data_IF_144525707843
#
_entry.id   IF_144525707843
#
_cell.length_a   1.000
_cell.length_b   1.000
_cell.length_c   1.000
_cell.angle_alpha   90.00
_cell.angle_beta   90.00
_cell.angle_gamma   90.00
#
_symmetry.space_group_name_H-M   'P 1'
#
loop_
_entity.id
_entity.type
_entity.pdbx_description
1 polymer ?
#
# COMPACT_ATOMS: atom_id res chain seq x y z
N UNK A 1 8.65 43.13 -56.47
CA UNK A 1 9.82 43.47 -56.09
C UNK A 1 10.38 42.89 -54.69
N UNK A 2 11.62 42.03 -55.36
CA UNK A 2 12.82 41.46 -53.73
C UNK A 2 13.13 42.14 -52.92
N UNK A 3 13.11 41.02 -52.20
CA UNK A 3 14.23 41.55 -50.70
C UNK A 3 14.67 40.81 -49.77
N UNK A 4 15.65 39.99 -50.12
CA UNK A 4 16.22 38.98 -49.42
C UNK A 4 16.80 39.36 -47.60
N UNK A 5 16.90 38.42 -47.12
CA UNK A 5 18.44 37.83 -45.94
C UNK A 5 18.82 38.20 -45.14
N UNK A 6 18.78 37.35 -44.07
CA UNK A 6 19.57 38.47 -42.93
C UNK A 6 18.88 36.57 -41.94
N UNK A 7 20.60 35.74 -42.19
CA UNK A 7 20.58 34.67 -41.52
C UNK A 7 21.97 35.45 -40.33
N UNK A 8 21.51 35.55 -39.33
CA UNK A 8 22.57 35.48 -38.24
C UNK A 8 23.29 34.58 -37.20
N UNK A 9 24.09 33.47 -37.29
CA UNK A 9 25.09 32.50 -36.59
C UNK A 9 25.12 33.18 -35.60
N UNK A 10 24.87 33.37 -34.06
CA UNK A 10 26.08 32.85 -33.42
C UNK A 10 25.91 31.99 -31.92
N UNK A 11 26.21 30.86 -31.93
CA UNK A 11 27.32 30.85 -30.92
C UNK A 11 26.96 30.08 -29.80
N UNK A 12 27.53 28.38 -29.28
CA UNK A 12 27.34 27.75 -28.29
C UNK A 12 27.73 28.57 -27.27
N UNK A 13 27.06 28.54 -25.73
CA UNK A 13 27.55 28.65 -24.87
C UNK A 13 26.34 27.79 -23.89
N UNK A 14 27.39 26.47 -23.51
CA UNK A 14 27.15 25.46 -22.82
C UNK A 14 27.13 26.32 -20.89
N UNK A 15 25.76 25.84 -20.34
CA UNK A 15 25.59 26.49 -19.36
C UNK A 15 24.93 25.14 -18.77
N UNK A 16 25.79 24.20 -17.70
CA UNK A 16 25.17 23.05 -17.35
C UNK A 16 23.94 22.40 -16.51
N UNK A 17 22.66 22.50 -16.95
CA UNK A 17 21.59 21.88 -16.57
C UNK A 17 21.88 21.06 -15.52
N UNK A 18 22.15 20.87 -13.86
CA UNK A 18 22.41 19.46 -12.98
C UNK A 18 21.03 19.09 -13.29
N UNK A 19 20.17 18.29 -13.83
CA UNK A 19 19.52 17.17 -13.80
C UNK A 19 19.13 16.85 -12.87
N UNK A 20 17.86 17.32 -12.25
CA UNK A 20 17.34 16.27 -10.75
C UNK A 20 16.66 15.27 -11.57
N UNK A 21 17.67 13.92 -10.62
CA UNK A 21 17.09 12.96 -10.99
C UNK A 21 15.94 12.54 -10.41
N UNK A 22 14.71 12.82 -11.02
CA UNK A 22 13.79 11.77 -10.07
C UNK A 22 13.88 10.54 -10.06
N UNK A 23 14.20 9.81 -9.38
CA UNK A 23 14.38 8.52 -9.12
C UNK A 23 12.88 7.70 -8.82
N UNK A 24 12.52 7.60 -10.28
CA UNK A 24 11.54 6.29 -10.68
C UNK A 24 11.70 5.18 -9.66
N UNK A 25 11.16 4.65 -9.00
CA UNK A 25 11.72 3.17 -8.59
C UNK A 25 10.28 2.34 -9.52
N UNK A 26 11.36 2.34 -10.49
CA UNK A 26 11.40 1.24 -11.52
C UNK A 26 11.25 -0.07 -10.77
N UNK A 27 10.66 -0.94 -10.41
CA UNK A 27 10.40 -2.42 -10.14
C UNK A 27 11.25 -2.97 -11.09
N UNK A 28 12.62 -3.49 -11.21
CA UNK A 28 13.44 -4.51 -12.39
C UNK A 28 13.39 -5.77 -11.79
N UNK A 29 12.39 -6.16 -12.74
CA UNK A 29 12.27 -7.76 -12.65
C UNK A 29 13.41 -8.41 -12.95
N UNK A 30 14.69 -8.79 -12.03
CA UNK A 30 15.74 -9.64 -12.31
C UNK A 30 15.41 -11.07 -12.44
N UNK A 31 16.01 -11.34 -13.60
CA UNK A 31 16.15 -12.96 -14.03
C UNK A 31 17.66 -13.08 -13.56
N UNK A 32 17.75 -13.65 -12.83
CA UNK A 32 19.08 -14.46 -12.06
C UNK A 32 18.34 -16.21 -11.93
N UNK A 33 19.93 -16.81 -12.73
CA UNK A 33 19.51 -18.42 -12.95
C UNK A 33 19.91 -19.46 -11.98
N UNK A 34 19.64 -20.37 -11.97
CA UNK A 34 19.64 -21.84 -11.32
C UNK A 34 20.83 -21.55 -10.85
N UNK A 35 20.84 -21.92 -9.52
CA UNK A 35 22.32 -22.63 -8.80
C UNK A 35 21.61 -23.32 -7.33
N UNK A 36 21.90 -24.39 -7.39
CA UNK A 36 21.07 -25.69 -6.41
C UNK A 36 22.25 -25.85 -5.79
N UNK A 37 22.75 -25.21 -4.25
CA UNK A 37 23.44 -25.98 -3.78
C UNK A 37 23.08 -25.73 -2.00
N UNK A 38 22.73 -26.49 -1.06
CA UNK A 38 22.52 -26.84 0.19
C UNK A 38 22.13 -25.82 1.07
N UNK A 39 20.60 -25.42 1.24
CA UNK A 39 20.42 -25.00 2.50
C UNK A 39 20.99 -24.54 3.72
N UNK A 40 22.10 -24.69 4.21
CA UNK A 40 22.39 -24.64 5.73
C UNK A 40 21.35 -23.21 6.25
N UNK A 41 20.37 -23.81 7.36
CA UNK A 41 19.68 -23.36 7.96
C UNK A 41 20.66 -21.86 8.67
N UNK A 42 20.05 -20.83 8.01
CA UNK A 42 20.68 -19.63 8.44
C UNK A 42 19.43 -18.99 9.60
N UNK A 43 20.24 -19.00 10.90
CA UNK A 43 19.58 -18.34 11.94
C UNK A 43 18.93 -17.00 11.57
N UNK A 44 18.73 -15.75 10.39
CA UNK A 44 17.86 -14.84 10.56
C UNK A 44 16.93 -14.97 10.62
N UNK A 45 16.21 -13.54 11.58
CA UNK A 45 14.89 -13.59 11.47
C UNK A 45 14.00 -13.97 10.32
N UNK A 46 12.93 -14.64 10.80
CA UNK A 46 12.47 -15.38 9.18
C UNK A 46 11.26 -14.65 7.95
N UNK A 47 11.51 -13.40 8.67
CA UNK A 47 10.74 -12.12 7.88
C UNK A 47 11.83 -11.64 7.09
N UNK A 48 13.16 -11.37 7.04
CA UNK A 48 14.23 -10.71 5.90
C UNK A 48 14.52 -11.36 5.16
N UNK A 49 14.96 -10.61 4.04
CA UNK A 49 15.16 -11.60 2.69
C UNK A 49 16.18 -12.14 2.54
N UNK A 50 16.37 -13.58 2.45
CA UNK A 50 17.32 -14.54 2.45
C UNK A 50 19.06 -13.63 1.92
N UNK A 51 18.97 -12.86 1.50
CA UNK A 51 20.20 -12.10 1.04
C UNK A 51 20.50 -10.65 1.85
N UNK A 52 19.59 -11.17 3.24
CA UNK A 52 19.62 -9.86 4.10
C UNK A 52 19.62 -8.73 3.58
N UNK A 53 19.08 -8.10 2.69
CA UNK A 53 18.09 -6.85 2.45
C UNK A 53 16.84 -6.74 3.31
N UNK A 54 16.76 -5.40 3.61
CA UNK A 54 15.62 -5.44 4.45
C UNK A 54 14.21 -5.41 3.40
N UNK A 55 13.45 -5.87 4.08
CA UNK A 55 11.89 -6.75 3.73
C UNK A 55 11.25 -5.33 3.01
N UNK A 56 11.19 -5.97 1.51
CA UNK A 56 9.80 -5.14 0.95
C UNK A 56 8.67 -5.53 1.34
N UNK A 57 7.98 -4.46 1.83
CA UNK A 57 6.94 -4.40 2.70
C UNK A 57 5.74 -3.54 2.49
N UNK A 58 4.63 -4.72 1.08
CA UNK A 58 4.00 -4.55 0.68
C UNK A 58 2.94 -3.87 1.07
N UNK A 59 1.95 -4.05 2.53
CA UNK A 59 0.96 -3.61 2.90
C UNK A 59 1.07 -4.14 4.33
N UNK A 60 0.44 -3.43 5.72
CA UNK A 60 0.10 -3.66 6.76
C UNK A 60 -1.42 -3.33 6.72
N UNK A 61 -1.75 -4.25 7.80
CA UNK A 61 -3.29 -4.44 8.62
C UNK A 61 -3.80 -4.95 9.62
N UNK A 62 -4.40 -4.19 10.65
CA UNK A 62 -4.38 -4.77 11.69
C UNK A 62 -5.77 -6.27 11.87
N UNK A 63 -5.46 -6.96 12.55
CA UNK A 63 -6.72 -7.90 12.71
C UNK A 63 -8.01 -7.13 14.17
N UNK A 64 -8.91 -6.69 13.65
CA UNK A 64 -9.92 -6.98 14.56
C UNK A 64 -10.14 -7.28 15.54
N UNK A 65 -10.14 -8.53 15.34
CA UNK A 65 -10.52 -9.74 16.29
C UNK A 65 -9.62 -9.78 18.06
N UNK A 66 -8.03 -9.55 17.16
CA UNK A 66 -7.31 -10.22 18.15
C UNK A 66 -6.33 -8.44 18.40
N UNK A 67 -6.53 -7.49 17.38
CA UNK A 67 -5.54 -6.48 17.62
C UNK A 67 -4.20 -7.28 17.36
N UNK A 68 -3.97 -7.93 16.44
CA UNK A 68 -2.08 -8.06 15.74
C UNK A 68 -1.95 -7.62 14.69
N UNK A 69 -1.29 -6.66 14.14
CA UNK A 69 -0.33 -6.35 13.23
C UNK A 69 0.01 -7.51 12.14
N UNK A 70 -0.76 -7.09 10.94
CA UNK A 70 -0.12 -8.01 9.41
C UNK A 70 0.69 -7.70 8.64
N UNK A 71 1.58 -8.17 8.10
CA UNK A 71 2.87 -7.45 7.20
C UNK A 71 2.56 -8.26 5.83
N UNK A 72 2.07 -8.19 5.12
CA UNK A 72 2.64 -8.79 3.68
C UNK A 72 3.77 -8.43 3.12
N UNK A 73 4.64 -8.83 2.81
CA UNK A 73 6.09 -8.42 2.35
C UNK A 73 6.19 -9.78 0.72
N UNK A 74 7.67 -8.80 0.58
CA UNK A 74 7.93 -10.15 -0.57
C UNK A 74 8.64 -11.06 -0.49
N UNK A 75 8.46 -11.42 0.80
CA UNK A 75 9.47 -12.53 2.07
C UNK A 75 8.15 -13.69 2.11
N UNK A 76 7.08 -12.79 2.34
CA UNK A 76 5.48 -13.47 2.86
C UNK A 76 4.63 -12.62 3.13
N UNK A 77 3.64 -13.47 4.36
CA UNK A 77 2.88 -12.84 5.26
C UNK A 77 3.39 -12.93 6.57
N UNK A 78 3.35 -12.55 7.57
CA UNK A 78 3.39 -12.23 8.57
C UNK A 78 2.94 -11.69 9.43
N UNK A 79 2.36 -12.11 10.88
CA UNK A 79 1.84 -11.62 11.89
C UNK A 79 2.55 -11.07 13.36
N UNK A 80 2.67 -10.07 14.10
CA UNK A 80 2.96 -9.30 14.93
C UNK A 80 1.96 -9.77 16.09
N UNK A 81 1.75 -10.29 17.37
CA UNK A 81 0.82 -10.61 17.93
C UNK A 81 0.89 -9.50 18.80
N UNK A 82 -0.11 -8.66 19.39
CA UNK A 82 -0.47 -8.06 20.84
C UNK A 82 1.09 -7.98 21.90
N UNK A 83 1.49 -7.04 21.92
CA UNK A 83 2.75 -6.49 23.57
C UNK A 83 3.75 -7.63 22.15
N UNK A 84 4.21 -7.98 21.37
CA UNK A 84 4.86 -8.52 20.38
C UNK A 84 5.72 -7.46 20.02
N UNK A 85 6.60 -8.11 19.37
CA UNK A 85 7.42 -6.81 17.99
C UNK A 85 8.14 -8.22 17.71
N UNK A 86 8.35 -9.34 17.27
CA UNK A 86 8.79 -10.04 16.12
C UNK A 86 7.76 -11.01 15.21
N UNK A 87 7.72 -10.62 14.20
CA UNK A 87 7.21 -11.20 13.32
C UNK A 87 7.07 -12.51 13.09
N UNK A 88 5.81 -13.53 12.90
CA UNK A 88 5.83 -14.92 12.94
C UNK A 88 5.32 -14.85 11.47
N UNK A 89 5.83 -16.17 10.70
CA UNK A 89 5.06 -16.32 9.71
C UNK A 89 3.78 -16.83 9.58
N UNK A 90 3.02 -16.73 8.58
CA UNK A 90 1.84 -17.06 8.29
C UNK A 90 1.65 -17.69 7.05
N UNK A 91 1.42 -19.30 6.98
CA UNK A 91 1.43 -20.21 6.16
C UNK A 91 0.26 -20.04 5.35
N UNK A 92 -0.17 -19.91 4.18
CA UNK A 92 -1.35 -19.65 3.55
C UNK A 92 -1.54 -20.89 2.37
N UNK A 93 -2.82 -21.54 1.89
CA UNK A 93 -2.72 -22.39 0.26
C UNK A 93 -4.05 -21.39 -0.05
N UNK A 94 -3.55 -21.01 -1.41
CA UNK A 94 -4.89 -20.44 -2.21
C UNK A 94 -5.43 -22.06 -3.22
N UNK A 95 -6.36 -21.81 -3.05
CA UNK A 95 -7.52 -22.48 -4.22
C UNK A 95 -7.90 -21.44 -5.65
N UNK A 96 -7.92 -21.99 -6.51
CA UNK A 96 -8.16 -21.12 -7.75
C UNK A 96 -9.04 -22.08 -8.79
N UNK A 97 -10.14 -21.60 -9.86
CA UNK A 97 -10.62 -22.54 -10.86
C UNK A 97 -9.35 -22.57 -11.60
N UNK A 98 -8.43 -22.64 -11.60
CA UNK A 98 -7.27 -23.11 -12.31
C UNK A 98 -5.67 -23.20 -11.36
N UNK A 99 -6.19 -23.86 -10.57
CA UNK A 99 -5.28 -24.71 -9.51
C UNK A 99 -4.65 -23.97 -8.15
N UNK A 100 -4.09 -24.77 -7.46
CA UNK A 100 -3.69 -24.48 -6.15
C UNK A 100 -2.33 -24.25 -5.37
N UNK A 101 -2.10 -23.31 -5.33
CA UNK A 101 -0.34 -23.18 -4.16
C UNK A 101 -0.55 -22.64 -2.86
N UNK A 102 0.78 -22.49 -2.74
CA UNK A 102 0.92 -21.32 -1.28
C UNK A 102 0.89 -20.02 -1.81
N UNK A 103 0.40 -19.77 -0.85
CA UNK A 103 0.19 -17.74 -0.70
C UNK A 103 1.44 -17.67 0.08
N UNK A 104 2.80 -16.72 -0.54
CA UNK A 104 3.46 -16.38 0.49
C UNK A 104 3.99 -14.86 -0.22
N UNK A 105 3.56 -14.52 -0.87
CA UNK A 105 4.37 -12.80 -1.53
C UNK A 105 3.71 -11.87 -2.19
N UNK A 106 4.38 -10.74 -1.83
CA UNK A 106 3.71 -9.67 -2.43
C UNK A 106 2.22 -9.43 -2.40
N UNK A 107 1.39 -9.69 -1.53
CA UNK A 107 0.41 -9.24 -1.31
C UNK A 107 -0.21 -8.26 -0.56
N UNK A 108 -1.29 -7.29 -0.91
CA UNK A 108 -1.98 -6.56 -0.59
C UNK A 108 -3.12 -7.13 0.39
N UNK A 109 -2.96 -6.63 1.70
CA UNK A 109 -4.34 -7.25 2.31
C UNK A 109 -5.09 -6.41 3.44
N UNK A 110 -6.11 -6.54 3.64
CA UNK A 110 -7.55 -6.01 4.09
C UNK A 110 -8.25 -6.48 5.28
N UNK A 111 -8.14 -6.34 6.60
CA UNK A 111 -9.15 -6.86 7.33
C UNK A 111 -10.63 -6.94 6.95
N UNK A 112 -11.95 -7.98 6.60
CA UNK A 112 -13.09 -7.32 6.67
C UNK A 112 -14.16 -7.59 7.99
N UNK A 113 -13.08 -8.21 8.87
CA UNK A 113 -13.50 -8.98 10.47
C UNK A 113 -12.44 -9.53 10.74
N UNK A 114 -13.13 -10.32 12.43
CA UNK A 114 -11.45 -11.36 13.07
C UNK A 114 -11.77 -12.32 12.27
N UNK A 115 -10.26 -12.22 11.69
CA UNK A 115 -9.75 -13.64 10.75
C UNK A 115 -10.54 -13.90 9.89
N UNK A 116 -10.97 -12.62 9.52
CA UNK A 116 -11.60 -12.46 7.68
C UNK A 116 -10.76 -10.97 6.51
N UNK A 117 -9.79 -11.75 5.68
CA UNK A 117 -9.04 -11.05 5.01
C UNK A 117 -9.83 -11.00 3.78
N UNK A 118 -9.48 -9.75 3.22
CA UNK A 118 -9.53 -9.97 1.80
C UNK A 118 -8.25 -9.89 1.02
N UNK A 119 -7.51 -10.01 -0.07
CA UNK A 119 -6.18 -10.04 -0.35
C UNK A 119 -6.32 -9.41 -1.86
N UNK A 120 -5.31 -9.09 -2.30
CA UNK A 120 -4.71 -9.09 -4.04
C UNK A 120 -3.39 -9.17 -4.32
N UNK A 121 -2.32 -9.95 -5.19
CA UNK A 121 -1.19 -9.74 -5.52
C UNK A 121 -0.97 -10.87 -6.80
N UNK A 122 0.47 -11.23 -6.25
CA UNK A 122 1.35 -12.29 -7.19
C UNK A 122 1.20 -13.46 -6.77
N UNK A 123 1.73 -14.61 -7.47
CA UNK A 123 2.11 -15.98 -6.38
C UNK A 123 3.56 -15.48 -6.68
N UNK A 124 4.08 -16.62 -5.93
CA UNK A 124 5.53 -16.64 -5.62
C UNK A 124 6.34 -16.64 -6.81
N UNK A 125 7.22 -16.43 -7.00
CA UNK A 125 8.38 -16.53 -8.11
C UNK A 125 8.19 -18.09 -9.08
N UNK A 126 8.10 -18.13 -10.09
CA UNK A 126 8.49 -19.88 -10.15
C UNK A 126 7.19 -20.52 -9.96
N UNK A 127 6.16 -20.24 -9.41
CA UNK A 127 5.17 -21.00 -9.30
C UNK A 127 4.03 -20.78 -10.64
N UNK A 128 3.90 -21.96 -11.33
CA UNK A 128 2.90 -21.89 -12.75
C UNK A 128 1.59 -22.62 -12.40
N UNK A 129 1.22 -23.08 -11.49
CA UNK A 129 -0.03 -23.51 -11.58
C UNK A 129 -0.97 -22.73 -10.64
N UNK A 130 -0.67 -21.17 -10.50
CA UNK A 130 -1.34 -19.95 -9.98
C UNK A 130 -1.15 -18.97 -11.45
N UNK A 131 -2.34 -18.36 -11.68
CA UNK A 131 -1.98 -17.00 -12.46
C UNK A 131 -0.93 -16.02 -11.96
N UNK A 132 -0.57 -15.10 -12.93
CA UNK A 132 0.20 -14.10 -12.12
C UNK A 132 -0.05 -12.55 -11.57
N UNK A 133 -1.80 -13.00 -11.79
CA UNK A 133 -2.32 -12.01 -11.17
C UNK A 133 -3.72 -13.00 -10.34
N UNK A 134 -3.55 -12.60 -8.91
CA UNK A 134 -4.86 -13.22 -7.96
C UNK A 134 -5.83 -12.43 -8.01
N UNK A 135 -6.10 -11.42 -8.59
CA UNK A 135 -7.27 -10.83 -8.57
C UNK A 135 -7.74 -10.66 -7.03
N UNK A 136 -9.00 -10.88 -6.92
CA UNK A 136 -9.42 -10.61 -5.51
C UNK A 136 -9.42 -12.13 -5.06
N UNK A 137 -9.02 -12.64 -3.55
CA UNK A 137 -9.13 -13.38 -3.15
C UNK A 137 -9.60 -13.32 -1.28
N UNK A 138 -9.93 -14.27 -0.79
CA UNK A 138 -10.91 -14.40 0.82
C UNK A 138 -10.33 -15.37 1.28
N UNK A 139 -10.20 -14.89 2.77
CA UNK A 139 -9.35 -15.75 4.03
C UNK A 139 -10.67 -15.54 4.75
N UNK A 140 -11.08 -16.88 5.36
CA UNK A 140 -12.01 -16.69 6.80
C UNK A 140 -11.80 -17.36 8.10
N UNK A 141 -10.51 -17.55 7.85
CA UNK A 141 -9.92 -18.66 8.67
C UNK A 141 -8.00 -18.09 9.14
N UNK A 142 -7.97 -17.18 9.04
CA UNK A 142 -6.62 -15.57 9.42
C UNK A 142 -5.73 -16.01 8.79
N UNK A 143 -5.81 -16.27 7.32
CA UNK A 143 -5.11 -16.48 6.05
C UNK A 143 -4.53 -17.72 5.99
N UNK A 144 -4.64 -19.07 6.48
CA UNK A 144 -4.69 -20.57 6.46
C UNK A 144 -5.30 -20.66 5.22
N UNK A 145 -6.01 -20.35 4.57
CA UNK A 145 -6.88 -20.82 3.12
C UNK A 145 -7.60 -19.38 3.02
N UNK A 146 -7.16 -19.28 1.40
CA UNK A 146 -8.08 -18.29 0.37
C UNK A 146 -8.02 -19.17 -0.83
N UNK A 147 -9.26 -18.62 -0.51
CA UNK A 147 -10.04 -18.91 -2.40
C UNK A 147 -10.14 -17.72 -3.14
N UNK A 148 -10.61 -17.66 -4.08
CA UNK A 148 -10.54 -16.54 -5.40
C UNK A 148 -11.91 -16.54 -5.57
N UNK A 149 -12.04 -14.70 -5.73
CA UNK A 149 -13.45 -14.02 -5.74
C UNK A 149 -13.74 -13.76 -7.01
N UNK A 150 -13.13 -12.65 -7.54
CA UNK A 150 -13.18 -12.13 -8.87
C UNK A 150 -11.67 -11.91 -9.44
N UNK A 151 -11.91 -11.54 -10.49
CA UNK A 151 -10.60 -10.65 -11.58
C UNK A 151 -9.43 -11.55 -11.48
N UNK A 152 -9.49 -12.80 -11.52
CA UNK A 152 -8.60 -13.36 -11.23
C UNK A 152 -7.55 -13.80 -13.22
N UNK A 153 -6.13 -13.46 -12.57
CA UNK A 153 -5.45 -13.18 -14.11
C UNK A 153 -6.36 -11.56 -15.11
N UNK A 154 -6.98 -10.50 -14.03
CA UNK A 154 -7.35 -9.52 -14.83
C UNK A 154 -6.47 -8.34 -14.19
N UNK A 155 -6.91 -8.62 -12.61
CA UNK A 155 -6.67 -7.02 -11.63
C UNK A 155 -5.58 -7.81 -10.57
N UNK A 156 -4.57 -6.69 -10.49
CA UNK A 156 -3.50 -7.07 -8.90
C UNK A 156 -3.74 -5.54 -8.35
N UNK A 157 -4.33 -5.37 -7.74
CA UNK A 157 -5.16 -4.33 -6.37
C UNK A 157 -3.85 -4.16 -6.06
N UNK A 158 -3.52 -3.22 -5.65
CA UNK A 158 -2.68 -2.48 -4.87
C UNK A 158 -2.94 -1.46 -3.12
N UNK A 159 -4.28 -1.45 -3.16
CA UNK A 159 -4.92 -1.18 -2.49
C UNK A 159 -6.89 -1.66 -2.72
N UNK A 160 -7.06 -2.09 -1.23
CA UNK A 160 -8.25 -2.76 -0.88
C UNK A 160 -9.15 -2.08 0.51
N UNK A 161 -10.13 -1.27 0.15
CA UNK A 161 -10.38 -0.02 1.03
C UNK A 161 -12.08 -0.78 1.19
N UNK A 162 -13.04 -0.47 2.71
CA UNK A 162 -14.01 -0.95 2.35
C UNK A 162 -14.43 0.21 3.42
N UNK A 163 -16.06 0.54 3.28
CA UNK A 163 -16.88 1.82 4.27
C UNK A 163 -18.35 1.02 3.88
N UNK A 164 -19.35 0.86 4.74
CA UNK A 164 -20.34 0.05 4.90
C UNK A 164 -20.32 -0.91 4.10
N UNK A 165 -21.68 -0.64 2.70
CA UNK A 165 -21.29 -2.33 1.89
C UNK A 165 -20.09 -2.32 0.45
N UNK A 166 -19.59 -1.18 0.23
CA UNK A 166 -19.23 -0.68 -0.90
C UNK A 166 -17.49 -1.15 -0.56
N UNK A 167 -16.88 -1.62 -1.49
CA UNK A 167 -15.47 -2.50 -1.70
C UNK A 167 -14.87 -1.91 -2.56
N UNK A 168 -13.27 -1.02 -2.99
CA UNK A 168 -13.29 -0.15 -3.42
C UNK A 168 -11.65 -1.38 -3.59
N UNK A 169 -11.00 -0.83 -4.96
CA UNK A 169 -9.73 -1.56 -5.52
C UNK A 169 -8.89 -0.67 -6.41
N UNK A 170 -7.91 -0.20 -6.14
CA UNK A 170 -7.13 0.61 -6.39
C UNK A 170 -5.71 -0.24 -7.35
N UNK A 171 -5.29 0.08 -8.30
CA UNK A 171 -3.89 -0.81 -9.11
C UNK A 171 -3.48 0.32 -9.33
N UNK A 172 -1.91 0.03 -9.26
CA UNK A 172 -0.77 0.53 -9.19
C UNK A 172 -0.73 1.05 -10.97
N UNK A 173 -0.67 2.22 -11.07
CA UNK A 173 -0.08 2.81 -12.54
C UNK A 173 -1.47 2.93 -13.46
N UNK A 174 -2.23 2.45 -13.30
CA UNK A 174 -3.75 2.60 -13.43
C UNK A 174 -4.59 3.95 -13.41
N UNK A 175 -5.33 4.18 -14.42
CA UNK A 175 -5.84 5.66 -14.14
C UNK A 175 -7.57 4.86 -13.63
N UNK A 176 -7.82 3.89 -12.94
CA UNK A 176 -8.85 3.18 -13.08
C UNK A 176 -8.87 2.65 -11.45
N UNK A 177 -10.43 3.17 -10.79
CA UNK A 177 -10.72 2.80 -9.17
C UNK A 177 -11.40 1.33 -9.40
N UNK A 178 -11.78 0.69 -9.30
CA UNK A 178 -12.77 -0.47 -9.27
C UNK A 178 -13.63 -0.58 -7.95
N UNK A 179 -14.90 -0.79 -8.21
CA UNK A 179 -16.13 -0.69 -7.13
C UNK A 179 -16.92 -1.47 -7.17
N UNK A 180 -17.07 -2.15 -5.79
CA UNK A 180 -18.10 -3.43 -5.93
C UNK A 180 -19.15 -3.11 -4.97
N UNK A 181 -20.39 -3.34 -4.69
CA UNK A 181 -21.53 -3.60 -3.91
C UNK A 181 -21.78 -4.75 -3.52
N UNK A 182 -21.37 -6.16 -3.98
CA UNK A 182 -21.68 -7.35 -3.76
C UNK A 182 -20.19 -8.00 -3.64
N UNK A 183 -19.89 -7.51 -2.21
CA UNK A 183 -18.36 -8.28 -1.71
C UNK A 183 -17.41 -8.85 -2.65
N UNK A 184 -16.76 -7.90 -3.78
CA UNK A 184 -16.31 -8.06 -5.02
C UNK A 184 -16.31 -8.94 -6.21
N UNK A 185 -18.12 -9.16 -6.09
CA UNK A 185 -17.43 -10.18 -6.97
C UNK A 185 -17.80 -9.77 -8.60
N UNK A 186 -18.86 -8.57 -8.54
CA UNK A 186 -19.06 -7.32 -10.14
C UNK A 186 -18.25 -6.13 -9.42
N UNK A 187 -17.85 -5.50 -10.33
CA UNK A 187 -16.87 -4.23 -10.71
C UNK A 187 -17.73 -3.68 -11.31
N UNK A 188 -17.46 -2.22 -10.95
CA UNK A 188 -17.90 -1.05 -11.72
C UNK A 188 -16.25 -0.21 -11.75
N UNK A 189 -16.11 0.65 -13.02
CA UNK A 189 -14.78 1.44 -13.04
C UNK A 189 -15.34 3.30 -12.71
N UNK A 190 -14.45 3.69 -12.03
CA UNK A 190 -14.63 5.13 -11.79
C UNK A 190 -13.12 5.36 -12.18
N UNK A 191 -13.17 6.83 -12.82
CA UNK A 191 -11.93 7.23 -13.40
C UNK A 191 -10.80 7.92 -11.99
N UNK A 192 -9.52 7.50 -11.88
CA UNK A 192 -8.64 7.83 -11.58
C UNK A 192 -8.28 9.63 -11.42
N UNK A 193 -8.59 10.45 -9.99
CA UNK A 193 -7.83 11.76 -10.24
C UNK A 193 -6.59 11.67 -11.16
N UNK A 194 -5.79 10.78 -10.71
CA UNK A 194 -3.81 10.80 -10.86
C UNK A 194 -3.29 9.65 -10.35
N UNK A 195 -2.19 9.21 -10.43
CA UNK A 195 -1.53 8.43 -10.73
C UNK A 195 -1.59 7.83 -9.09
N UNK A 196 -2.20 7.45 -8.50
CA UNK A 196 -2.47 6.78 -7.24
C UNK A 196 -1.88 6.61 -5.83
N UNK A 197 -1.34 7.08 -5.11
CA UNK A 197 -0.38 6.63 -4.04
C UNK A 197 -0.96 6.13 -3.11
N UNK A 198 -2.70 6.70 -2.16
CA UNK A 198 -3.12 6.24 -0.89
C UNK A 198 -4.73 6.90 -1.70
N UNK A 199 -5.68 5.88 -0.93
CA UNK A 199 -7.14 6.01 -1.17
C UNK A 199 -7.58 5.18 0.13
N UNK A 200 -8.51 6.77 0.86
CA UNK A 200 -8.84 6.26 2.21
C UNK A 200 -10.68 6.72 1.79
N UNK A 201 -11.76 6.28 2.32
CA UNK A 201 -12.85 5.94 2.77
C UNK A 201 -13.33 6.53 4.12
N UNK A 202 -14.27 7.24 4.02
CA UNK A 202 -14.92 7.88 5.21
C UNK A 202 -15.99 6.65 5.81
N UNK A 203 -15.34 6.24 7.12
CA UNK A 203 -15.87 5.33 7.63
C UNK A 203 -17.44 5.83 8.21
N UNK A 204 -17.71 6.62 8.17
CA UNK A 204 -19.26 7.19 8.12
C UNK A 204 -20.45 7.75 6.80
N UNK A 205 -19.41 7.84 6.09
CA UNK A 205 -19.91 8.44 4.84
C UNK A 205 -19.27 7.91 3.60
N UNK A 206 -19.81 6.38 3.16
CA UNK A 206 -19.22 5.80 1.86
C UNK A 206 -19.26 6.67 0.92
N UNK A 207 -19.43 7.67 0.70
CA UNK A 207 -20.00 8.79 -0.20
C UNK A 207 -18.62 8.96 -0.81
N UNK A 208 -18.12 9.57 0.61
CA UNK A 208 -17.13 10.49 1.10
C UNK A 208 -15.48 9.87 0.64
N UNK A 209 -14.53 9.92 0.03
CA UNK A 209 -13.36 9.58 -0.33
C UNK A 209 -12.04 10.73 -0.45
N UNK A 210 -11.23 10.66 0.30
CA UNK A 210 -9.73 11.20 0.11
C UNK A 210 -8.70 10.31 -0.70
N UNK A 211 -7.83 11.11 -2.01
CA UNK A 211 -6.89 9.88 -2.57
C UNK A 211 -5.82 11.19 -2.73
N UNK A 212 -4.41 10.24 -2.19
CA UNK A 212 -2.96 11.10 -2.45
C UNK A 212 -2.61 10.37 -4.13
N UNK A 213 -2.18 11.15 -4.75
CA UNK A 213 -1.49 11.50 -6.06
C UNK A 213 0.21 11.53 -6.22
N UNK A 214 0.80 11.43 -7.30
CA UNK A 214 2.02 11.94 -6.98
C UNK A 214 2.26 13.47 -7.43
N UNK A 215 1.08 13.99 -7.45
CA UNK A 215 1.34 15.83 -7.66
C UNK A 215 0.26 16.68 -6.78
N UNK A 216 -1.04 15.63 -6.13
CA UNK A 216 -1.91 16.68 -5.28
C UNK A 216 -2.56 15.74 -4.34
N UNK A 217 -3.16 15.43 -3.53
CA UNK A 217 -4.32 15.41 -2.47
C UNK A 217 -5.76 15.56 -3.31
N UNK A 218 -6.62 14.80 -3.43
CA UNK A 218 -7.91 14.80 -3.92
C UNK A 218 -9.08 14.46 -3.15
N UNK A 219 -10.57 14.95 -3.31
CA UNK A 219 -11.53 14.21 -2.09
C UNK A 219 -12.49 14.57 -3.34
N UNK A 220 -13.31 13.36 -3.11
CA UNK A 220 -14.87 13.16 -3.89
C UNK A 220 -15.50 12.81 -3.04
N UNK A 221 -16.94 12.81 -3.29
CA UNK A 221 -18.77 13.19 -2.17
C UNK A 221 -19.57 12.28 -3.17
N UNK A 222 -19.23 11.40 -3.82
CA UNK A 222 -20.01 11.00 -4.93
C UNK A 222 -19.58 9.57 -5.24
N UNK A 223 -18.92 8.94 -4.03
CA UNK A 223 -18.09 7.50 -4.62
C UNK A 223 -17.01 7.29 -5.87
N UNK A 224 -16.20 8.53 -5.88
CA UNK A 224 -15.09 8.49 -6.48
C UNK A 224 -15.73 8.60 -8.06
N UNK A 225 -17.05 9.30 -8.38
CA UNK A 225 -17.24 9.54 -9.48
C UNK A 225 -16.54 11.03 -10.48
N UNK A 226 -16.85 12.14 -9.50
CA UNK A 226 -15.99 13.28 -9.71
C UNK A 226 -14.91 13.29 -8.85
N UNK A 227 -14.22 14.43 -8.83
CA UNK A 227 -13.07 14.56 -7.14
C UNK A 227 -12.79 15.89 -8.11
N UNK A 228 -12.55 16.98 -6.69
CA UNK A 228 -11.99 18.07 -6.32
C UNK A 228 -10.53 17.78 -5.75
N UNK A 229 -9.63 18.21 -6.22
CA UNK A 229 -8.50 18.61 -6.07
C UNK A 229 -8.09 19.73 -4.33
N UNK A 230 -7.81 19.45 -3.45
CA UNK A 230 -8.17 19.84 -1.81
C UNK A 230 -6.85 20.38 -1.42
N UNK A 231 -5.46 19.51 -1.74
CA UNK A 231 -4.15 20.56 -1.33
C UNK A 231 -2.87 19.92 -2.32
N UNK A 232 -1.97 20.51 -2.49
CA UNK A 232 -1.08 20.47 -3.73
C UNK A 232 0.07 19.45 -2.87
N UNK A 233 -0.33 18.66 -1.68
CA UNK A 233 1.12 17.97 -1.25
C UNK A 233 0.49 17.04 -2.01
N UNK A 234 1.74 16.12 -2.41
CA UNK A 234 2.20 14.78 -3.05
C UNK A 234 2.51 13.63 -2.18
N UNK A 235 2.20 12.65 -2.64
CA UNK A 235 2.57 11.26 -1.67
C UNK A 235 2.32 11.14 -0.53
N UNK A 236 1.22 11.63 -0.22
CA UNK A 236 0.61 11.49 1.32
C UNK A 236 0.22 10.26 1.55
N UNK A 237 0.15 9.07 2.65
CA UNK A 237 -0.39 8.77 3.60
C UNK A 237 -1.59 8.78 4.25
N UNK A 238 -3.14 8.36 4.12
CA UNK A 238 -3.98 8.59 4.71
C UNK A 238 -4.11 6.87 6.00
N UNK A 239 -4.76 7.44 6.79
CA UNK A 239 -6.00 6.55 7.86
C UNK A 239 -7.09 7.12 8.33
N UNK A 240 -8.32 6.50 8.09
CA UNK A 240 -9.37 7.51 8.27
C UNK A 240 -10.36 5.85 9.23
N UNK A 241 -9.44 6.05 10.48
CA UNK A 241 -10.04 5.01 11.64
C UNK A 241 -11.48 5.81 12.67
N UNK A 242 -11.83 6.79 12.10
CA UNK A 242 -13.33 7.65 12.60
C UNK A 242 -13.73 8.58 11.93
N UNK A 243 -15.10 8.77 11.71
CA UNK A 243 -15.75 10.17 10.78
C UNK A 243 -14.72 11.05 11.30
N UNK A 244 -14.43 11.50 12.41
CA UNK A 244 -14.05 12.95 13.05
C UNK A 244 -12.39 12.28 13.46
N UNK A 245 -11.56 11.95 12.54
CA UNK A 245 -10.07 11.54 12.81
C UNK A 245 -9.72 10.97 11.27
N UNK A 246 -9.77 11.97 10.25
CA UNK A 246 -8.71 11.06 9.27
C UNK A 246 -7.27 12.06 9.53
N UNK A 247 -6.66 11.49 9.49
CA UNK A 247 -5.12 11.12 9.69
C UNK A 247 -3.89 11.21 7.99
N UNK A 248 -3.23 12.46 7.63
CA UNK A 248 -2.37 12.38 6.76
C UNK A 248 -0.86 12.54 7.35
N UNK A 249 -0.80 12.25 6.97
CA UNK A 249 1.16 11.08 7.09
C UNK A 249 1.84 12.01 5.74
N UNK A 250 2.37 13.21 5.85
CA UNK A 250 2.90 13.56 4.90
C UNK A 250 4.80 13.13 4.27
N UNK A 251 5.32 13.00 3.21
CA UNK A 251 6.35 12.83 3.35
C UNK A 251 7.32 13.32 4.03
N UNK A 252 8.10 12.64 4.35
CA UNK A 252 9.67 12.87 5.50
C UNK A 252 8.98 12.74 6.94
N UNK A 253 7.60 12.53 7.07
CA UNK A 253 7.21 11.99 8.55
C UNK A 253 6.04 12.76 9.07
N UNK A 254 5.90 14.17 8.87
CA UNK A 254 4.84 14.80 9.41
C UNK A 254 3.73 14.30 9.49
N UNK A 255 2.58 14.24 10.45
CA UNK A 255 1.23 13.66 10.72
C UNK A 255 0.65 14.97 10.95
N UNK A 256 -0.85 15.06 10.42
CA UNK A 256 -1.57 15.92 10.90
C UNK A 256 -3.01 15.18 10.71
N UNK A 257 -4.25 15.81 11.22
CA UNK A 257 -5.27 15.65 11.89
C UNK A 257 -6.59 15.87 11.10
N UNK A 258 -7.72 15.90 10.51
CA UNK A 258 -8.42 16.59 10.15
C UNK A 258 -9.68 16.10 10.57
N UNK A 259 -10.71 17.20 11.66
CA UNK A 259 -11.98 16.50 11.93
C UNK A 259 -13.06 16.62 11.34
N UNK A 260 -13.12 16.78 9.97
CA UNK A 260 -14.00 17.75 8.81
C UNK A 260 -13.45 17.13 7.75
N UNK A 261 -13.35 16.12 7.43
CA UNK A 261 -13.16 15.15 6.37
C UNK A 261 -11.71 15.70 5.45
N UNK A 262 -10.91 16.14 5.60
CA UNK A 262 -10.10 17.10 5.18
C UNK A 262 -10.19 18.29 4.54
N UNK A 263 -11.21 18.63 4.72
CA UNK A 263 -11.05 21.03 4.71
C UNK A 263 -10.35 21.34 5.63
N UNK A 264 -9.90 21.23 6.85
CA UNK A 264 -9.04 21.48 7.63
C UNK A 264 -8.01 20.49 8.55
N UNK A 265 -6.64 21.12 8.55
CA UNK A 265 -5.49 20.26 9.46
C UNK A 265 -5.30 20.66 10.84
N UNK A 266 -4.60 19.77 11.59
CA UNK A 266 -4.03 20.51 12.58
C UNK A 266 -2.84 19.23 12.66
N UNK A 267 -1.44 19.74 12.56
CA UNK A 267 -0.19 19.13 13.27
C UNK A 267 -0.23 18.41 14.63
N UNK A 268 0.17 17.21 14.36
CA UNK A 268 -0.09 16.33 15.28
C UNK A 268 1.10 15.77 16.12
N UNK A 269 2.53 15.25 15.29
CA UNK A 269 3.91 14.71 15.45
C UNK A 269 4.19 14.22 14.29
N UNK A 270 5.45 13.65 14.64
CA UNK A 270 6.25 12.99 13.49
C UNK A 270 6.52 11.90 13.68
N UNK A 271 6.74 10.79 12.43
CA UNK A 271 7.35 9.31 12.40
C UNK A 271 8.94 9.71 12.46
N UNK A 272 9.19 10.73 11.78
CA UNK A 272 10.85 10.93 11.52
C UNK A 272 11.18 9.98 10.58
N UNK A 273 10.92 9.46 9.19
CA UNK A 273 11.07 8.50 8.52
C UNK A 273 9.95 8.75 7.31
N UNK A 274 10.72 8.35 5.98
CA UNK A 274 9.45 8.27 4.95
C UNK A 274 8.74 7.23 5.16
N UNK A 275 7.40 7.68 4.94
CA UNK A 275 6.08 7.11 4.85
C UNK A 275 5.93 6.00 3.79
N UNK A 276 5.97 4.58 3.72
CA UNK A 276 5.25 3.92 2.84
C UNK A 276 3.34 4.00 3.20
N UNK A 277 2.97 3.38 4.08
CA UNK A 277 1.87 3.02 5.04
C UNK A 277 1.18 3.81 6.14
N UNK A 278 0.23 4.19 6.22
CA UNK A 278 -0.54 4.65 7.88
C UNK A 278 -1.40 3.96 8.03
N UNK A 279 -1.93 3.16 9.22
CA UNK A 279 -2.97 2.69 9.02
C UNK A 279 -3.50 3.03 10.80
N UNK A 280 -4.96 2.81 10.67
CA UNK A 280 -5.65 3.49 11.92
C UNK A 280 -6.24 2.20 12.33
N UNK A 281 -6.01 2.36 13.99
CA UNK A 281 -6.77 0.50 14.28
C UNK A 281 -8.20 1.00 15.14
N UNK A 282 -8.12 2.17 15.86
CA UNK A 282 -8.66 3.33 16.92
C UNK A 282 -8.75 4.75 16.05
N UNK A 283 -9.62 5.44 17.18
CA UNK A 283 -9.58 7.12 16.95
C UNK A 283 -7.90 7.36 16.62
N UNK A 284 -7.10 6.96 18.27
CA UNK A 284 -6.02 7.59 18.30
C UNK A 284 -4.98 6.45 18.11
N UNK A 285 -4.76 4.98 17.45
CA UNK A 285 -4.24 3.82 17.89
C UNK A 285 -3.66 3.98 16.11
N UNK A 286 -2.66 4.34 15.94
CA UNK A 286 -1.94 4.77 14.44
C UNK A 286 -0.81 3.64 14.07
N UNK A 287 -0.33 2.81 13.42
CA UNK A 287 0.50 1.79 12.21
C UNK A 287 0.99 2.83 11.12
N UNK A 288 2.30 3.08 11.36
CA UNK A 288 3.23 3.58 10.34
C UNK A 288 4.15 2.52 9.58
N UNK A 289 4.54 2.85 8.87
CA UNK A 289 5.10 1.96 7.94
C UNK A 289 6.06 2.69 7.14
N UNK A 290 7.31 2.83 7.62
CA UNK A 290 8.28 3.19 7.03
C UNK A 290 8.75 2.44 6.05
N UNK A 291 9.15 3.83 4.33
CA UNK A 291 9.95 3.20 3.88
C UNK A 291 11.47 1.93 3.78
N UNK A 292 11.89 2.32 5.13
CA UNK A 292 13.46 1.36 5.65
C UNK A 292 12.59 -0.08 6.41
N UNK A 293 11.26 -0.18 6.33
CA UNK A 293 10.61 -1.25 6.60
C UNK A 293 10.63 -0.93 8.12
N UNK A 294 10.44 -0.30 8.91
CA UNK A 294 10.88 -0.23 10.41
C UNK A 294 9.14 0.03 10.76
N UNK A 295 8.21 -0.47 11.19
CA UNK A 295 6.62 -0.47 11.94
C UNK A 295 6.72 0.52 13.26
N UNK A 296 5.95 1.45 13.53
CA UNK A 296 5.62 2.29 14.55
C UNK A 296 4.63 2.52 14.39
N UNK A 297 4.06 2.72 16.05
CA UNK A 297 2.63 2.20 16.70
C UNK A 297 2.96 3.84 17.59
N UNK A 298 1.80 4.49 17.46
CA UNK A 298 1.52 5.60 18.39
C UNK A 298 0.03 4.66 18.93
N UNK A 299 -0.62 5.35 19.97
CA UNK A 299 -1.56 5.23 21.16
C UNK A 299 -2.44 6.70 21.83
N UNK A 300 -1.60 7.83 21.22
CA UNK A 300 -2.39 9.23 21.46
C UNK A 300 -2.34 10.22 19.90
N UNK A 301 -2.96 9.72 18.80
CA UNK A 301 -2.95 10.42 17.84
C UNK A 301 -2.06 10.92 16.79
N UNK A 302 -0.81 10.25 17.18
CA UNK A 302 0.13 10.40 16.46
C UNK A 302 1.38 11.81 16.93
N UNK A 303 1.40 11.92 17.90
CA UNK A 303 1.90 12.73 19.08
C UNK A 303 3.37 12.62 19.21
N UNK A 304 3.07 10.80 19.97
CA UNK A 304 4.62 10.86 19.95
C UNK A 304 4.29 8.80 19.34
N UNK A 305 5.68 7.79 18.65
CA UNK A 305 5.83 6.73 18.16
C UNK A 305 6.84 6.29 18.68
N UNK A 306 6.03 5.22 18.76
CA UNK A 306 6.97 4.40 19.70
C UNK A 306 7.40 2.99 18.41
N UNK A 307 8.64 2.41 18.54
CA UNK A 307 9.34 1.61 17.01
C UNK A 307 8.28 -0.17 17.45
N UNK A 308 7.50 -0.75 16.64
CA UNK A 308 6.82 -2.12 16.89
C UNK A 308 7.77 -2.85 16.37
N UNK A 309 8.16 -2.73 15.15
CA UNK A 309 8.79 -3.61 14.60
C UNK A 309 10.37 -2.84 14.34
N UNK A 310 11.22 -3.45 14.61
CA UNK A 310 12.92 -2.33 13.49
C UNK A 310 12.89 -3.84 12.60
N UNK A 311 14.10 -3.14 11.40
CA UNK A 311 14.45 -4.08 10.34
C UNK A 311 15.83 -4.21 11.15
N UNK A 312 16.24 -5.64 11.09
CA UNK A 312 17.84 -5.55 11.77
C UNK A 312 18.66 -5.08 10.97
N UNK A 313 19.46 -4.44 10.84
CA UNK A 313 20.73 -3.53 10.07
C UNK A 313 21.56 -4.75 9.49
N UNK A 314 21.95 -5.01 8.68
CA UNK A 314 22.85 -5.79 7.67
C UNK A 314 24.40 -5.59 8.61
N UNK A 315 24.89 -6.36 9.31
CA UNK A 315 26.43 -6.17 10.31
C UNK A 315 27.45 -6.46 9.17
#
# INVERSE_FOLDING_TARGET
MAGAVGVARIGSTAAGLRARRCILVALVAALAGCGDEGAGERSGAPWIDPDGDPPIVGSIAINPGDRALWMATNTGLFRVPPGGRTPQRVSGTLSTPKGSGKISEQLVVHFTGPDQLLGSGHPPPGNTDLPPLLGLIRSTDAGKTWSSVSQLNAADFHAIERSGGLLVGSQFGQSQILVSRDEGRKWSSRASPGALVDLELDPGDPGRWVASAADSMFRSEDEGRTWRAIDPTPNSRFAWPAPDALYRLDPGGPLKVSADGGDSWQDRGSTGGEPQALVGEARETLFALLLDGTVKRSEDGGRTWSVLVAVPRAR
#
